data_IF_153124281000
#
_entry.id   IF_153124281000
#
_cell.length_a   1.000
_cell.length_b   1.000
_cell.length_c   1.000
_cell.angle_alpha   90.00
_cell.angle_beta   90.00
_cell.angle_gamma   90.00
#
_symmetry.space_group_name_H-M   'P 1'
#
loop_
_entity.id
_entity.type
_entity.pdbx_description
1 polymer ?
#
# COMPACT_ATOMS: atom_id res chain seq x y z
N UNK A 1 -22.09 14.10 -32.10
CA UNK A 1 -21.48 15.48 -31.68
C UNK A 1 -21.24 16.68 -32.49
N UNK A 2 -21.47 17.30 -32.45
CA UNK A 2 -20.84 18.54 -33.41
C UNK A 2 -20.03 19.13 -32.57
N UNK A 3 -19.17 19.41 -33.73
CA UNK A 3 -17.97 20.39 -33.11
C UNK A 3 -17.32 21.49 -33.91
N UNK A 4 -17.76 22.46 -33.01
CA UNK A 4 -17.20 23.97 -33.51
C UNK A 4 -16.26 24.50 -33.43
N UNK A 5 -15.76 24.53 -34.66
CA UNK A 5 -14.46 25.27 -34.21
C UNK A 5 -14.42 26.88 -34.65
N UNK A 6 -13.70 28.02 -33.77
CA UNK A 6 -14.24 28.98 -33.47
C UNK A 6 -12.66 29.15 -33.68
N UNK A 7 -12.29 30.48 -35.21
CA UNK A 7 -10.96 31.01 -35.85
C UNK A 7 -11.18 32.29 -35.47
N UNK A 8 -10.23 33.13 -35.37
CA UNK A 8 -9.84 34.46 -36.02
C UNK A 8 -10.28 34.61 -37.19
N UNK A 9 -11.14 35.59 -37.59
CA UNK A 9 -11.51 36.15 -38.65
C UNK A 9 -10.59 36.35 -39.95
N UNK A 10 -9.30 36.57 -39.10
CA UNK A 10 -8.42 36.62 -40.20
C UNK A 10 -7.54 35.27 -40.80
N UNK A 11 -7.65 33.78 -39.91
CA UNK A 11 -7.52 32.92 -40.40
C UNK A 11 -8.30 32.29 -40.94
N UNK A 12 -9.58 32.87 -40.78
CA UNK A 12 -10.87 32.33 -41.65
C UNK A 12 -11.00 32.75 -42.88
N UNK A 13 -10.49 34.31 -43.49
CA UNK A 13 -10.22 34.38 -44.74
C UNK A 13 -9.02 33.83 -45.42
N UNK A 14 -8.19 33.59 -44.78
CA UNK A 14 -7.01 32.17 -45.58
C UNK A 14 -7.64 30.85 -45.72
N UNK A 15 -8.36 30.56 -45.36
CA UNK A 15 -8.86 29.04 -45.16
C UNK A 15 -9.94 28.86 -46.47
N UNK A 16 -10.66 30.30 -46.44
CA UNK A 16 -11.86 30.15 -47.69
C UNK A 16 -11.10 29.77 -49.14
N UNK A 17 -10.05 30.05 -49.31
CA UNK A 17 -9.58 29.83 -50.67
C UNK A 17 -9.00 28.66 -50.70
N UNK A 18 -8.64 27.52 -49.61
CA UNK A 18 -8.08 26.16 -49.84
C UNK A 18 -9.23 25.52 -49.31
N UNK A 19 -9.07 24.06 -49.56
CA UNK A 19 -9.99 22.99 -49.65
C UNK A 19 -9.65 22.51 -47.69
N UNK A 20 -10.58 22.89 -47.36
CA UNK A 20 -10.69 23.03 -45.63
C UNK A 20 -10.37 21.58 -45.39
N UNK A 21 -11.08 20.59 -45.78
CA UNK A 21 -10.91 18.99 -45.92
C UNK A 21 -9.45 18.71 -45.98
N UNK A 22 -8.84 18.70 -47.20
CA UNK A 22 -7.72 18.36 -47.48
C UNK A 22 -6.43 18.93 -46.26
N UNK A 23 -6.69 19.86 -45.74
CA UNK A 23 -6.24 20.46 -45.07
C UNK A 23 -6.01 19.55 -43.40
N UNK A 24 -7.46 19.09 -43.18
CA UNK A 24 -7.43 18.95 -41.94
C UNK A 24 -7.44 17.29 -41.94
N UNK A 25 -7.63 16.75 -43.55
CA UNK A 25 -6.50 15.17 -43.55
C UNK A 25 -5.17 15.32 -43.81
N UNK A 26 -4.29 16.31 -44.19
CA UNK A 26 -3.19 16.33 -43.88
C UNK A 26 -2.48 16.64 -42.59
N UNK A 27 -3.26 17.06 -41.77
CA UNK A 27 -3.02 17.21 -40.25
C UNK A 27 -2.86 16.24 -38.82
N UNK A 28 -4.45 15.38 -39.90
CA UNK A 28 -4.39 14.16 -38.87
C UNK A 28 -3.35 13.52 -38.49
N UNK A 29 -2.66 12.93 -39.28
CA UNK A 29 -1.13 12.08 -39.16
C UNK A 29 -0.12 12.84 -37.87
N UNK A 30 -0.61 13.99 -37.78
CA UNK A 30 0.78 14.66 -37.02
C UNK A 30 -0.04 14.75 -35.85
N UNK A 31 -1.55 15.08 -35.62
CA UNK A 31 -2.58 15.11 -34.45
C UNK A 31 -2.21 13.83 -34.11
N UNK A 32 -2.78 12.87 -34.39
CA UNK A 32 -2.34 11.39 -33.92
C UNK A 32 -1.27 10.82 -33.32
N UNK A 33 0.10 11.55 -34.16
CA UNK A 33 1.46 11.36 -33.39
C UNK A 33 1.54 11.74 -31.81
N UNK A 34 0.92 13.58 -32.18
CA UNK A 34 0.98 13.99 -30.39
C UNK A 34 0.05 13.61 -29.61
N UNK A 35 -0.90 12.96 -29.71
CA UNK A 35 -2.08 12.27 -29.21
C UNK A 35 -1.45 10.85 -28.89
N UNK A 36 -0.72 10.36 -29.22
CA UNK A 36 0.15 8.93 -29.43
C UNK A 36 1.13 9.15 -28.26
N UNK A 37 2.10 10.45 -28.31
CA UNK A 37 3.09 10.27 -27.68
C UNK A 37 2.62 11.35 -26.24
N UNK A 38 1.64 11.98 -26.42
CA UNK A 38 0.52 12.12 -24.74
C UNK A 38 0.30 11.37 -24.06
N UNK A 39 0.10 9.89 -24.61
CA UNK A 39 -0.81 8.59 -24.13
C UNK A 39 0.26 7.96 -23.74
N UNK A 40 1.28 8.37 -24.30
CA UNK A 40 2.83 7.06 -24.01
C UNK A 40 3.50 7.83 -22.58
N UNK A 41 3.49 9.00 -22.39
CA UNK A 41 4.37 9.89 -21.75
C UNK A 41 2.80 9.53 -20.14
N UNK A 42 1.63 9.81 -20.81
CA UNK A 42 0.61 9.88 -19.11
C UNK A 42 0.92 7.91 -18.82
N UNK A 43 1.01 7.26 -19.48
CA UNK A 43 1.28 5.47 -19.17
C UNK A 43 2.59 5.85 -18.11
N UNK A 44 3.57 6.19 -19.01
CA UNK A 44 4.47 6.31 -18.24
C UNK A 44 4.68 6.42 -16.75
N UNK A 45 4.13 7.68 -16.57
CA UNK A 45 3.61 8.25 -15.24
C UNK A 45 2.97 7.33 -14.37
N UNK A 46 1.99 6.97 -15.14
CA UNK A 46 0.97 6.34 -14.27
C UNK A 46 1.87 4.43 -13.66
N UNK A 47 2.82 4.15 -14.49
CA UNK A 47 3.91 2.84 -14.19
C UNK A 47 4.81 3.36 -13.33
N UNK A 48 5.08 4.56 -13.53
CA UNK A 48 6.00 5.03 -12.16
C UNK A 48 5.54 4.88 -10.84
N UNK A 49 4.29 5.88 -11.15
CA UNK A 49 3.24 6.20 -9.57
C UNK A 49 3.11 4.60 -9.18
N UNK A 50 2.56 3.61 -10.05
CA UNK A 50 2.32 2.61 -9.46
C UNK A 50 3.24 1.58 -9.12
N UNK A 51 4.62 1.71 -9.50
CA UNK A 51 5.98 0.70 -9.28
C UNK A 51 6.54 1.28 -7.87
N UNK A 52 6.23 2.63 -7.26
CA UNK A 52 6.79 3.47 -6.04
C UNK A 52 5.63 3.23 -5.12
N UNK A 53 4.22 2.72 -5.12
CA UNK A 53 3.32 2.22 -4.57
C UNK A 53 3.69 0.67 -4.02
N UNK A 54 4.02 -0.02 -5.53
CA UNK A 54 3.96 -1.39 -4.90
C UNK A 54 5.31 -1.38 -3.88
N UNK A 55 6.05 -0.68 -4.51
CA UNK A 55 7.73 -0.98 -3.60
C UNK A 55 7.30 -0.72 -1.84
N UNK A 56 6.79 0.65 -1.66
CA UNK A 56 5.93 1.46 -0.30
C UNK A 56 5.17 -0.16 0.43
N UNK A 57 4.27 -0.69 -0.48
CA UNK A 57 3.59 -2.05 0.10
C UNK A 57 4.66 -3.10 0.33
N UNK A 58 5.14 -2.86 -0.03
CA UNK A 58 6.51 -4.06 0.01
C UNK A 58 7.29 -4.10 1.09
N UNK A 59 7.43 -2.54 1.59
CA UNK A 59 8.48 -2.34 2.90
C UNK A 59 7.44 -2.68 4.27
N UNK A 60 6.31 -2.05 3.66
CA UNK A 60 4.98 -2.28 4.88
C UNK A 60 4.91 -3.85 5.17
N UNK A 61 4.74 -4.84 4.30
CA UNK A 61 4.97 -5.99 4.72
C UNK A 61 5.82 -6.63 5.37
N UNK A 62 7.00 -6.11 4.77
CA UNK A 62 8.64 -6.78 6.12
C UNK A 62 8.42 -5.77 7.65
N UNK A 63 8.02 -4.82 7.27
CA UNK A 63 7.87 -4.52 8.83
C UNK A 63 6.33 -4.99 9.53
N UNK A 64 5.92 -5.70 9.10
CA UNK A 64 5.03 -6.48 9.54
C UNK A 64 5.07 -7.54 10.00
N UNK A 65 5.95 -8.29 9.04
CA UNK A 65 6.32 -10.05 9.21
C UNK A 65 7.15 -9.67 10.23
N UNK A 66 8.37 -8.49 10.73
CA UNK A 66 8.80 -8.71 11.53
C UNK A 66 8.32 -8.20 12.94
N UNK A 67 7.52 -7.49 13.22
CA UNK A 67 6.69 -7.00 13.87
C UNK A 67 5.73 -8.36 14.16
N UNK A 68 5.41 -8.87 13.48
CA UNK A 68 4.83 -10.60 13.82
C UNK A 68 5.42 -11.79 14.49
N UNK A 69 6.61 -11.76 13.53
CA UNK A 69 7.79 -12.47 14.69
C UNK A 69 8.43 -12.11 16.09
N UNK A 70 8.37 -10.63 16.42
CA UNK A 70 8.42 -10.20 17.52
C UNK A 70 7.59 -10.57 18.72
N UNK A 71 6.29 -10.61 17.97
CA UNK A 71 5.24 -10.42 18.89
C UNK A 71 5.11 -12.29 19.27
N UNK A 72 5.04 -12.71 18.21
CA UNK A 72 5.28 -14.28 18.07
C UNK A 72 6.82 -15.25 19.74
N UNK A 73 7.66 -14.42 19.26
CA UNK A 73 8.86 -14.61 20.39
C UNK A 73 8.67 -14.13 21.75
N UNK A 74 7.81 -13.06 21.76
CA UNK A 74 7.12 -12.34 23.54
C UNK A 74 6.29 -13.11 23.77
N UNK A 75 5.46 -13.56 22.94
CA UNK A 75 4.28 -14.62 23.30
C UNK A 75 4.67 -16.29 24.23
N UNK A 76 6.06 -16.58 23.61
CA UNK A 76 6.30 -18.03 23.69
C UNK A 76 6.99 -17.28 24.76
N UNK A 77 7.93 -16.44 25.08
CA UNK A 77 8.67 -16.13 26.54
C UNK A 77 7.71 -16.05 27.64
N UNK A 78 6.14 -15.03 27.62
CA UNK A 78 5.41 -14.87 28.67
C UNK A 78 5.01 -16.36 28.84
N UNK A 79 4.24 -17.36 27.95
CA UNK A 79 4.14 -18.53 27.87
C UNK A 79 5.14 -19.51 28.64
N UNK A 80 5.95 -19.58 28.63
CA UNK A 80 7.41 -20.09 29.36
C UNK A 80 7.40 -19.45 30.56
N UNK A 81 7.24 -18.24 30.97
CA UNK A 81 6.92 -17.86 32.71
C UNK A 81 5.67 -18.06 33.16
N UNK A 82 4.98 -18.31 32.41
CA UNK A 82 3.22 -18.42 33.13
C UNK A 82 3.81 -20.03 34.12
N UNK A 83 4.31 -20.59 32.79
CA UNK A 83 4.39 -22.12 33.46
C UNK A 83 5.28 -22.16 34.54
N UNK A 84 6.31 -21.80 34.43
CA UNK A 84 7.17 -21.83 35.83
C UNK A 84 6.86 -21.18 36.99
N UNK A 85 6.10 -20.21 36.83
CA UNK A 85 5.07 -19.47 38.36
C UNK A 85 4.30 -20.41 38.16
N UNK A 86 3.26 -21.15 37.41
CA UNK A 86 2.72 -22.41 37.85
C UNK A 86 3.13 -23.42 38.72
N UNK A 87 4.57 -23.87 38.60
CA UNK A 87 4.36 -24.71 39.49
C UNK A 87 5.41 -24.83 40.62
N UNK A 88 6.09 -22.82 40.44
CA UNK A 88 6.63 -22.41 42.22
C UNK A 88 5.77 -22.34 42.82
N UNK A 89 4.43 -21.87 42.03
CA UNK A 89 3.08 -21.48 42.99
C UNK A 89 2.63 -22.86 43.37
N UNK A 90 2.54 -23.84 42.79
CA UNK A 90 2.05 -25.01 43.49
C UNK A 90 2.97 -25.58 44.25
N UNK A 91 3.97 -25.42 44.27
CA UNK A 91 5.24 -26.28 45.38
C UNK A 91 5.11 -25.18 46.66
N UNK A 92 4.81 -23.62 46.45
CA UNK A 92 4.68 -22.40 47.63
C UNK A 92 3.35 -23.34 48.49
N UNK A 93 2.40 -23.05 47.54
CA UNK A 93 1.01 -23.81 48.34
C UNK A 93 1.20 -25.16 49.05
N UNK A 94 2.00 -25.92 48.43
CA UNK A 94 2.37 -27.61 49.24
C UNK A 94 3.04 -26.86 50.32
N UNK A 95 4.13 -26.53 50.58
CA UNK A 95 4.97 -25.77 51.43
C UNK A 95 3.56 -24.85 52.46
N UNK A 96 2.91 -24.18 52.17
CA UNK A 96 2.38 -23.38 53.20
C UNK A 96 1.54 -24.57 53.95
N UNK A 97 0.44 -25.17 53.31
CA UNK A 97 -0.08 -26.08 53.69
C UNK A 97 0.16 -27.20 54.83
N UNK A 98 2.08 -27.59 54.54
CA UNK A 98 2.47 -28.56 55.30
C UNK A 98 2.53 -27.67 56.65
N UNK A 99 3.06 -26.57 56.21
CA UNK A 99 3.29 -25.85 57.81
C UNK A 99 2.28 -25.26 58.82
N UNK A 100 1.30 -25.06 58.05
CA UNK A 100 -0.57 -24.69 58.67
C UNK A 100 -0.57 -26.33 59.40
N UNK A 101 -0.82 -27.53 58.39
CA UNK A 101 -1.23 -28.63 58.84
C UNK A 101 -0.12 -29.14 60.43
N UNK A 102 1.03 -28.42 60.39
CA UNK A 102 2.33 -28.68 61.56
C UNK A 102 1.62 -28.02 62.78
N UNK A 103 1.24 -26.56 62.72
CA UNK A 103 0.79 -25.56 63.47
C UNK A 103 -0.17 -25.87 64.00
N UNK A 104 -1.41 -26.28 63.61
CA UNK A 104 -2.42 -26.95 64.08
C UNK A 104 -2.11 -28.51 64.63
N UNK A 105 -1.30 -29.41 64.57
CA UNK A 105 -0.86 -30.09 65.27
C UNK A 105 0.03 -29.78 67.06
N UNK A 106 0.36 -28.83 67.00
CA UNK A 106 1.26 -27.87 67.82
C UNK A 106 0.33 -27.25 69.20
N UNK A 107 -0.99 -26.82 68.97
CA UNK A 107 -1.71 -26.33 69.66
C UNK A 107 -2.69 -27.15 69.83
#
# INVERSE_FOLDING_TARGET
MKVELILPRERFRSLRRRNVKVLIEESLPRVEDTLRAEREEALLERIAKLEEKLHEMEGEIEELREFYEKALRDKERMMAERDRLRVENAELRKRVEEKRRELEKVH
#
